data_IF_409798190087
#
_entry.id   IF_409798190087
#
_cell.length_a   1.000
_cell.length_b   1.000
_cell.length_c   1.000
_cell.angle_alpha   90.00
_cell.angle_beta   90.00
_cell.angle_gamma   90.00
#
_symmetry.space_group_name_H-M   'P 1'
#
loop_
_entity.id
_entity.type
_entity.pdbx_description
1 polymer ?
#
# COMPACT_ATOMS: atom_id res chain seq x y z
N UNK A 1 17.78 4.40 -0.06
CA UNK A 1 16.34 3.94 1.24
C UNK A 1 15.80 2.47 -0.17
N UNK A 2 15.57 1.72 0.23
CA UNK A 2 14.64 1.08 -1.25
C UNK A 2 13.02 1.53 -0.81
N UNK A 3 12.19 1.96 -1.67
CA UNK A 3 10.66 2.02 -1.45
C UNK A 3 9.76 0.93 -2.02
N UNK A 4 8.86 0.62 -1.47
CA UNK A 4 8.09 -0.82 -2.18
C UNK A 4 6.98 -0.36 -2.14
N UNK A 5 6.57 0.28 -3.44
CA UNK A 5 4.90 0.42 -4.13
C UNK A 5 4.46 -0.92 -4.43
N UNK A 6 3.14 -0.80 -3.95
CA UNK A 6 2.63 -1.97 -3.82
C UNK A 6 0.76 -1.42 -4.39
N UNK A 7 0.56 -1.62 -5.89
CA UNK A 7 -0.24 -1.36 -6.57
C UNK A 7 -1.25 -2.48 -6.33
N UNK A 8 -2.62 -1.68 -6.01
CA UNK A 8 -3.62 -3.14 -6.03
C UNK A 8 -4.75 -2.57 -6.89
N UNK A 9 -4.85 -3.86 -7.59
CA UNK A 9 -5.75 -3.58 -8.76
C UNK A 9 -7.15 -3.80 -8.81
N UNK A 10 -8.01 -3.60 -8.94
CA UNK A 10 -9.55 -3.21 -8.76
C UNK A 10 -10.28 -4.87 -9.71
N UNK A 11 -9.24 -5.81 -9.46
CA UNK A 11 -9.35 -7.32 -9.86
C UNK A 11 -10.19 -8.21 -8.97
N UNK A 12 -11.21 -9.12 -9.70
CA UNK A 12 -12.17 -10.22 -8.52
C UNK A 12 -11.04 -10.71 -7.95
N UNK A 13 -9.75 -10.77 -7.98
CA UNK A 13 -8.62 -11.89 -7.40
C UNK A 13 -8.49 -10.89 -6.19
N UNK A 14 -7.96 -9.28 -6.35
CA UNK A 14 -7.82 -8.50 -5.39
C UNK A 14 -8.86 -7.83 -4.60
N UNK A 15 -10.26 -9.24 -4.73
CA UNK A 15 -11.54 -8.55 -3.46
C UNK A 15 -11.13 -8.87 -2.57
N UNK A 16 -10.34 -9.45 -1.72
CA UNK A 16 -9.88 -9.46 -0.58
C UNK A 16 -8.93 -8.21 -0.08
N UNK A 17 -8.31 -7.78 -0.51
CA UNK A 17 -7.55 -6.39 -0.42
C UNK A 17 -8.31 -5.05 -0.92
N UNK A 18 -8.82 -5.07 -1.64
CA UNK A 18 -9.98 -4.54 -1.78
C UNK A 18 -10.68 -3.53 -0.77
N UNK A 19 -11.57 -4.96 -0.03
CA UNK A 19 -12.60 -5.08 0.65
C UNK A 19 -11.50 -4.51 2.74
N UNK A 20 -10.38 -4.94 2.57
CA UNK A 20 -9.36 -4.67 3.48
C UNK A 20 -9.08 -3.31 3.79
N UNK A 21 -8.93 -3.16 2.94
CA UNK A 21 -8.75 -0.96 2.22
C UNK A 21 -9.73 -0.39 2.47
N UNK A 22 -10.93 -0.72 2.12
CA UNK A 22 -12.37 -0.13 2.55
C UNK A 22 -12.78 0.40 3.79
N UNK A 23 -12.31 -1.08 4.63
CA UNK A 23 -11.90 -1.17 6.14
C UNK A 23 -10.97 -0.46 7.04
N UNK A 24 -10.11 0.18 6.10
CA UNK A 24 -8.97 0.84 7.06
C UNK A 24 -8.50 -0.59 7.27
N UNK A 25 -8.18 -2.18 6.86
CA UNK A 25 -7.68 -3.07 7.89
C UNK A 25 -6.38 -3.36 6.55
N UNK A 26 -6.60 -2.97 5.93
CA UNK A 26 -5.46 -3.20 4.63
C UNK A 26 -4.07 -3.23 5.18
N UNK A 27 -3.53 -2.09 5.59
CA UNK A 27 -2.08 -1.40 6.12
C UNK A 27 -1.71 -2.72 7.38
N UNK A 28 -2.61 -2.98 8.31
CA UNK A 28 -3.08 -4.03 9.41
C UNK A 28 -2.17 -5.32 8.75
N UNK A 29 -2.94 -5.91 8.23
CA UNK A 29 -3.17 -7.10 6.94
C UNK A 29 -1.49 -7.53 6.58
N UNK A 30 -0.96 -6.19 5.97
CA UNK A 30 0.38 -6.52 5.12
C UNK A 30 1.52 -6.49 6.30
N UNK A 31 1.43 -5.42 7.44
CA UNK A 31 2.40 -5.60 8.84
C UNK A 31 2.06 -7.03 9.31
N UNK A 32 1.07 -7.15 9.19
CA UNK A 32 1.24 -9.06 10.14
C UNK A 32 1.60 -9.86 9.13
N UNK A 33 1.12 -10.11 7.61
CA UNK A 33 1.87 -10.89 6.44
C UNK A 33 3.56 -10.67 6.71
N UNK A 34 3.50 -9.27 6.49
CA UNK A 34 5.72 -8.96 6.04
C UNK A 34 6.52 -8.79 7.84
N UNK A 35 5.51 -9.10 8.58
CA UNK A 35 6.14 -9.02 9.96
C UNK A 35 6.62 -7.86 10.37
N UNK A 36 6.61 -6.46 10.00
CA UNK A 36 6.84 -5.17 10.04
C UNK A 36 6.60 -4.33 11.02
N UNK A 37 6.94 -4.05 12.25
CA UNK A 37 6.96 -2.71 12.38
C UNK A 37 6.69 -1.86 12.88
N UNK A 38 5.31 -0.98 13.34
CA UNK A 38 4.84 0.38 12.47
C UNK A 38 5.69 1.05 11.86
N UNK A 39 6.89 1.17 11.94
CA UNK A 39 7.73 2.27 11.25
C UNK A 39 7.91 1.27 10.17
N UNK A 40 7.85 0.74 9.54
CA UNK A 40 8.18 0.67 8.31
C UNK A 40 6.92 0.21 7.10
N UNK A 41 5.82 0.32 7.34
CA UNK A 41 4.65 0.83 6.68
C UNK A 41 3.89 2.41 6.90
N UNK A 42 4.02 3.08 5.61
CA UNK A 42 3.56 4.54 5.88
C UNK A 42 2.86 4.12 4.53
N UNK A 43 1.12 4.52 4.70
CA UNK A 43 0.64 5.00 3.77
C UNK A 43 0.68 6.03 2.91
N UNK A 44 0.81 6.55 1.48
CA UNK A 44 1.42 7.73 0.65
C UNK A 44 0.26 8.27 0.13
N UNK A 45 -0.14 9.48 0.65
CA UNK A 45 -1.60 10.41 -0.39
C UNK A 45 -1.16 10.31 -1.65
N UNK A 46 -1.81 10.31 -2.20
CA UNK A 46 -2.20 10.42 -3.91
C UNK A 46 -1.32 11.15 -4.38
N UNK A 47 -1.22 12.51 -3.94
CA UNK A 47 -0.21 14.15 -4.22
C UNK A 47 1.26 13.36 -4.25
N UNK A 48 1.32 12.13 -3.05
CA UNK A 48 2.65 12.23 -2.63
C UNK A 48 2.67 11.61 -3.50
N UNK A 49 1.91 10.24 -3.92
CA UNK A 49 2.53 9.35 -5.07
C UNK A 49 2.91 9.65 -6.22
N UNK A 50 1.78 10.71 -7.20
CA UNK A 50 1.78 11.46 -8.05
C UNK A 50 3.87 12.00 -8.26
N UNK A 51 3.62 12.92 -7.55
CA UNK A 51 5.09 13.41 -7.19
C UNK A 51 6.25 12.42 -7.27
N UNK A 52 6.23 11.42 -6.74
CA UNK A 52 7.04 10.33 -6.50
C UNK A 52 7.61 9.64 -7.91
N UNK A 53 6.10 9.16 -8.30
CA UNK A 53 6.13 8.72 -10.19
C UNK A 53 6.91 9.82 -11.17
N UNK A 54 6.03 11.10 -11.22
CA UNK A 54 7.01 12.08 -11.43
C UNK A 54 8.19 12.47 -11.40
N UNK A 55 9.07 11.90 -10.28
CA UNK A 55 11.01 12.53 -10.29
C UNK A 55 11.61 11.00 -10.83
N UNK A 56 10.51 9.82 -10.63
CA UNK A 56 11.44 8.51 -11.63
C UNK A 56 11.16 8.40 -13.16
N UNK A 57 10.69 9.13 -13.98
CA UNK A 57 10.72 9.44 -15.35
C UNK A 57 11.96 10.41 -15.45
#
# INVERSE_FOLDING_TARGET
>A
MDSIIIEIKCDPKYRLLNKLREQGLLFDAIRQVLNIDDEGLQELSYEKYELLESLQK
#
